data_IF_155116876506
#
_entry.id   IF_155116876506
#
_cell.length_a   1.000
_cell.length_b   1.000
_cell.length_c   1.000
_cell.angle_alpha   90.00
_cell.angle_beta   90.00
_cell.angle_gamma   90.00
#
_symmetry.space_group_name_H-M   'P 1'
#
loop_
_entity.id
_entity.type
_entity.pdbx_description
1 polymer ?
#
# COMPACT_ATOMS: atom_id res chain seq x y z
N UNK A 1 3.83 -11.53 23.50
CA UNK A 1 3.53 -11.82 25.17
C UNK A 1 5.21 -12.38 25.49
N UNK A 2 5.69 -13.06 24.84
CA UNK A 2 6.86 -14.45 24.82
C UNK A 2 8.47 -13.25 24.74
N UNK A 3 8.46 -12.11 23.96
CA UNK A 3 9.56 -11.33 23.85
C UNK A 3 9.22 -9.40 24.43
N UNK A 4 7.96 -9.92 24.99
CA UNK A 4 7.68 -8.21 25.71
C UNK A 4 6.92 -7.02 24.79
N UNK A 5 7.62 -7.45 23.33
CA UNK A 5 7.18 -6.67 21.81
C UNK A 5 5.40 -6.09 22.18
N UNK A 6 5.15 -5.29 21.94
CA UNK A 6 3.49 -4.95 22.03
C UNK A 6 3.43 -3.22 20.92
N UNK A 7 4.68 -3.08 20.18
CA UNK A 7 4.28 -1.97 19.22
C UNK A 7 4.38 -2.36 17.62
N UNK A 8 3.19 -2.22 17.18
CA UNK A 8 3.18 -2.77 15.44
C UNK A 8 2.58 -1.28 14.75
N UNK A 9 3.56 -1.36 13.42
CA UNK A 9 3.52 -0.57 12.65
C UNK A 9 2.74 -1.10 11.25
N UNK A 10 1.68 -1.00 10.91
CA UNK A 10 0.79 -1.96 9.85
C UNK A 10 0.79 -0.94 8.64
N UNK A 11 1.20 -1.49 7.30
CA UNK A 11 0.86 -1.21 6.26
C UNK A 11 -0.80 -1.96 5.56
N UNK A 12 -1.36 -1.02 5.73
CA UNK A 12 -2.44 -1.19 5.32
C UNK A 12 -2.54 -0.47 3.81
N UNK A 13 -4.04 -0.65 2.98
CA UNK A 13 -4.43 -0.19 1.74
C UNK A 13 -5.42 0.26 1.76
N UNK A 14 -5.66 2.10 1.25
CA UNK A 14 -7.36 2.41 0.40
C UNK A 14 -8.06 1.48 0.31
N UNK A 15 -7.80 0.50 -0.24
CA UNK A 15 -8.74 -0.64 -0.93
C UNK A 15 -9.50 -1.45 0.02
N UNK A 16 -9.28 -1.15 1.56
CA UNK A 16 -9.85 -1.07 2.75
C UNK A 16 -11.53 -0.26 2.43
N UNK A 17 -11.70 0.59 2.17
CA UNK A 17 -12.77 1.32 1.58
C UNK A 17 -13.26 0.84 0.25
N UNK A 18 -13.37 0.11 -0.59
CA UNK A 18 -13.73 -0.38 -1.69
C UNK A 18 -14.60 0.55 -2.36
N UNK A 19 -15.53 0.23 -2.52
CA UNK A 19 -16.34 1.59 -2.94
C UNK A 19 -16.50 2.48 -2.13
N UNK A 20 -16.15 4.38 -1.93
CA UNK A 20 -16.01 4.63 -0.37
C UNK A 20 -17.35 5.72 -0.96
N UNK A 21 -17.50 6.07 0.35
CA UNK A 21 -19.07 6.82 0.14
C UNK A 21 -19.00 8.29 0.16
N UNK A 22 -17.60 8.83 -0.28
CA UNK A 22 -17.20 10.13 -0.64
C UNK A 22 -15.84 10.41 -0.49
N UNK A 23 -15.68 11.06 -1.48
CA UNK A 23 -14.37 11.54 -1.75
C UNK A 23 -13.88 13.24 -1.67
N UNK A 24 -12.84 13.51 -1.25
CA UNK A 24 -11.59 12.74 -1.04
C UNK A 24 -12.23 12.08 0.14
N UNK A 25 -11.17 10.61 0.18
CA UNK A 25 -11.40 9.69 1.15
C UNK A 25 -10.60 10.23 2.05
N UNK A 26 -11.23 10.21 3.25
CA UNK A 26 -10.40 10.48 4.71
C UNK A 26 -10.75 9.24 5.69
N UNK A 27 -10.06 9.42 7.11
CA UNK A 27 -10.08 8.31 8.10
C UNK A 27 -11.66 7.65 8.61
N UNK A 28 -12.00 8.82 8.33
CA UNK A 28 -14.01 8.71 9.06
C UNK A 28 -14.78 8.05 7.56
N UNK A 29 -14.05 7.91 6.53
CA UNK A 29 -14.95 6.73 5.46
C UNK A 29 -15.14 5.68 5.73
N UNK A 30 -16.32 5.29 5.93
CA UNK A 30 -16.32 3.48 6.48
C UNK A 30 -15.93 3.06 5.86
N UNK A 31 -15.14 1.36 6.55
CA UNK A 31 -14.87 0.72 5.36
C UNK A 31 -15.64 -0.19 4.50
N UNK A 32 -15.53 -0.07 3.32
CA UNK A 32 -16.36 -0.72 2.56
C UNK A 32 -16.02 -1.89 2.00
N UNK A 33 -16.81 -2.94 1.39
CA UNK A 33 -16.96 -4.10 1.13
C UNK A 33 -15.81 -4.09 0.03
N UNK A 34 -14.90 -4.93 0.12
CA UNK A 34 -13.47 -5.69 -0.43
C UNK A 34 -14.13 -5.87 -1.71
N UNK A 35 -13.17 -5.76 -2.73
CA UNK A 35 -14.02 -6.29 -4.14
C UNK A 35 -12.55 -7.04 -4.84
N UNK A 36 -11.63 -7.78 -4.08
CA UNK A 36 -10.49 -8.74 -3.99
C UNK A 36 -10.03 -9.14 -3.01
N UNK A 37 -9.39 -10.09 -2.81
CA UNK A 37 -8.63 -11.04 -1.71
C UNK A 37 -7.96 -10.05 -1.10
N UNK A 38 -7.00 -9.59 -1.78
CA UNK A 38 -5.66 -8.47 -1.03
C UNK A 38 -6.46 -7.19 -0.19
N UNK A 39 -7.63 -6.74 -0.59
CA UNK A 39 -8.09 -5.94 0.00
C UNK A 39 -9.10 -6.76 1.37
N UNK A 40 -9.26 -7.59 1.29
CA UNK A 40 -10.14 -8.80 2.34
C UNK A 40 -8.79 -8.60 3.67
N UNK A 41 -7.81 -9.49 2.91
CA UNK A 41 -6.84 -9.57 4.00
C UNK A 41 -6.30 -8.01 5.29
N UNK A 42 -6.75 -7.58 4.04
CA UNK A 42 -5.73 -5.77 5.20
C UNK A 42 -7.11 -5.53 5.81
N UNK A 43 -8.05 -5.67 5.88
CA UNK A 43 -9.46 -5.17 6.41
C UNK A 43 -9.45 -6.11 7.85
N UNK A 44 -9.31 -7.36 7.34
CA UNK A 44 -9.01 -8.08 8.44
C UNK A 44 -8.42 -8.45 9.54
N UNK A 45 -6.86 -7.72 8.89
CA UNK A 45 -5.96 -7.44 9.78
C UNK A 45 -5.90 -6.41 10.28
N UNK A 46 -6.52 -5.28 9.94
CA UNK A 46 -7.24 -4.17 10.94
C UNK A 46 -7.76 -4.50 11.78
N UNK A 47 -9.15 -5.46 11.49
CA UNK A 47 -9.63 -5.62 12.41
C UNK A 47 -9.17 -6.78 13.79
N UNK A 48 -8.24 -7.32 13.49
CA UNK A 48 -7.61 -8.25 14.26
C UNK A 48 -6.75 -7.57 15.66
N UNK A 49 -6.11 -6.53 14.75
CA UNK A 49 -4.81 -5.69 15.37
C UNK A 49 -5.92 -4.26 16.36
N UNK A 50 -7.06 -4.17 15.84
CA UNK A 50 -8.02 -3.65 16.83
C UNK A 50 -8.53 -4.15 17.76
N UNK A 51 -8.52 -5.54 17.91
CA UNK A 51 -9.56 -6.03 18.96
C UNK A 51 -8.38 -6.70 19.78
N UNK A 52 -7.11 -6.72 19.41
CA UNK A 52 -6.10 -6.67 20.46
C UNK A 52 -5.53 -5.66 20.94
N UNK A 53 -5.44 -4.52 20.53
CA UNK A 53 -5.82 -3.07 21.07
C UNK A 53 -6.42 -3.06 22.50
N UNK A 54 -7.70 -3.33 21.92
CA UNK A 54 -8.91 -3.28 22.60
C UNK A 54 -8.81 -4.32 23.60
N UNK A 55 -8.37 -5.50 23.91
CA UNK A 55 -8.56 -6.74 24.80
C UNK A 55 -7.16 -6.11 25.77
N UNK A 56 -6.26 -5.54 25.46
CA UNK A 56 -4.64 -5.48 25.89
C UNK A 56 -4.26 -3.93 25.64
N UNK A 57 -4.38 -2.66 26.62
CA UNK A 57 -4.34 -1.00 25.83
C UNK A 57 -2.72 -1.10 25.69
N UNK A 58 -2.20 -2.16 26.42
CA UNK A 58 -0.63 -1.70 25.68
C UNK A 58 0.25 -1.89 25.09
N UNK A 59 -1.16 -2.69 24.12
CA UNK A 59 -0.68 -2.50 22.69
C UNK A 59 -0.77 -1.15 22.07
N UNK A 60 0.20 -0.58 20.98
CA UNK A 60 0.85 0.23 20.05
C UNK A 60 0.25 0.15 18.97
N UNK A 61 -0.50 0.54 18.18
CA UNK A 61 -1.13 -0.33 17.01
C UNK A 61 -1.08 1.53 15.89
N UNK A 62 -0.65 1.39 15.32
CA UNK A 62 -0.97 2.48 14.21
C UNK A 62 -0.94 1.59 12.79
N UNK A 63 -2.41 1.82 11.89
CA UNK A 63 -2.61 1.66 10.64
C UNK A 63 -2.82 2.63 9.76
N UNK A 64 -1.89 2.17 8.69
CA UNK A 64 -1.05 3.50 8.00
C UNK A 64 -1.70 2.46 6.15
N UNK A 65 -2.92 3.49 6.05
CA UNK A 65 -3.78 3.14 4.73
C UNK A 65 -3.27 3.64 3.47
N UNK A 66 -2.12 3.39 2.58
CA UNK A 66 -1.81 3.53 1.46
C UNK A 66 -2.69 4.28 0.59
N UNK A 67 -2.53 4.76 -0.16
CA UNK A 67 -3.15 4.93 -1.73
C UNK A 67 -2.57 4.32 -2.65
N UNK A 68 -1.89 5.13 -3.90
CA UNK A 68 -1.24 4.07 -4.76
C UNK A 68 0.45 5.08 -4.65
N UNK A 69 0.86 4.21 -3.56
CA UNK A 69 2.86 4.88 -3.43
C UNK A 69 3.48 5.28 -4.88
N UNK A 70 3.82 6.39 -5.36
CA UNK A 70 3.83 6.26 -6.68
C UNK A 70 6.09 7.27 -6.45
N UNK A 71 6.74 6.98 -7.32
CA UNK A 71 7.79 7.81 -7.80
C UNK A 71 9.41 6.87 -7.22
N UNK A 72 10.53 7.91 -6.89
CA UNK A 72 11.44 7.52 -6.93
C UNK A 72 11.90 8.06 -5.68
N UNK A 73 13.11 8.19 -5.07
CA UNK A 73 14.20 8.67 -4.77
C UNK A 73 14.50 9.96 -5.28
N UNK A 74 14.79 10.92 -4.72
CA UNK A 74 15.74 12.16 -5.77
C UNK A 74 16.71 12.16 -6.62
N UNK A 75 17.91 10.88 -6.00
CA UNK A 75 18.92 10.95 -6.34
C UNK A 75 19.08 9.96 -7.40
N UNK A 76 17.69 9.53 -7.76
CA UNK A 76 17.53 8.87 -9.06
C UNK A 76 18.37 6.93 -9.04
N UNK A 77 18.99 6.47 -7.48
CA UNK A 77 19.37 5.48 -7.63
C UNK A 77 18.71 4.72 -7.07
N UNK A 78 17.52 5.22 -6.20
CA UNK A 78 16.76 3.96 -5.63
C UNK A 78 15.00 4.16 -6.04
N UNK A 79 14.07 3.07 -6.72
CA UNK A 79 12.52 3.50 -6.59
C UNK A 79 12.36 2.23 -7.49
N UNK A 80 10.90 1.59 -7.50
CA UNK A 80 10.43 0.97 -8.16
C UNK A 80 10.81 -0.24 -9.01
N UNK A 81 11.46 -1.59 -8.82
CA UNK A 81 12.38 -2.10 -9.38
C UNK A 81 11.92 -3.78 -9.55
N UNK A 82 10.20 -3.54 -9.96
CA UNK A 82 9.76 -4.76 -9.92
C UNK A 82 10.37 -5.80 -11.08
N UNK A 83 9.77 -7.55 -10.52
CA UNK A 83 10.55 -8.63 -11.02
C UNK A 83 9.53 -9.10 -12.32
N UNK A 84 9.62 -8.94 -13.44
CA UNK A 84 9.14 -9.06 -14.71
C UNK A 84 8.50 -8.54 -15.03
N UNK A 85 7.11 -8.72 -16.00
CA UNK A 85 6.07 -7.86 -16.50
C UNK A 85 5.05 -6.88 -15.14
N UNK A 86 5.17 -5.48 -14.96
CA UNK A 86 4.64 -5.25 -14.06
C UNK A 86 3.10 -5.35 -14.51
N UNK A 87 2.43 -5.44 -12.53
CA UNK A 87 0.74 -5.21 -12.41
C UNK A 87 0.80 -3.88 -12.00
N UNK A 88 1.63 -2.63 -11.72
CA UNK A 88 1.12 -1.77 -11.37
C UNK A 88 1.78 -0.71 -12.49
N UNK A 89 0.65 0.12 -12.50
CA UNK A 89 0.32 1.12 -13.53
C UNK A 89 1.87 2.19 -14.10
N UNK A 90 2.41 2.68 -12.92
CA UNK A 90 3.99 3.43 -13.18
C UNK A 90 4.85 2.71 -13.39
N UNK A 91 5.33 1.47 -12.96
CA UNK A 91 6.75 0.85 -13.59
C UNK A 91 6.20 0.54 -14.89
N UNK A 92 5.22 0.30 -15.24
CA UNK A 92 4.52 -0.33 -16.80
C UNK A 92 4.78 1.00 -17.68
N UNK A 93 4.56 1.79 -17.50
CA UNK A 93 4.48 3.31 -17.57
C UNK A 93 6.07 3.52 -18.24
N UNK A 94 7.20 3.76 -16.81
CA UNK A 94 8.21 3.72 -17.38
C UNK A 94 8.93 2.64 -17.89
N UNK A 95 8.65 1.57 -17.85
CA UNK A 95 9.41 0.01 -18.71
C UNK A 95 8.83 0.93 -20.20
N UNK A 96 8.10 1.10 -20.65
CA UNK A 96 7.33 1.60 -22.13
C UNK A 96 8.68 3.04 -22.05
N UNK A 97 9.07 3.56 -21.86
CA UNK A 97 9.12 5.51 -21.84
C UNK A 97 10.45 4.56 -22.39
N UNK A 98 11.35 3.85 -21.56
CA UNK A 98 12.84 3.34 -21.43
C UNK A 98 12.82 2.66 -23.05
N UNK A 99 12.22 1.88 -22.81
CA UNK A 99 12.09 1.20 -24.11
C UNK A 99 12.20 1.61 -25.57
N UNK A 100 11.37 2.59 -25.45
CA UNK A 100 11.07 3.64 -26.76
C UNK A 100 12.62 4.67 -26.82
N UNK A 101 12.92 5.32 -25.91
CA UNK A 101 14.46 5.89 -25.87
C UNK A 101 15.06 5.01 -25.96
N UNK A 102 15.58 3.89 -25.54
CA UNK A 102 16.24 3.11 -26.24
C UNK A 102 16.38 2.75 -27.98
N UNK A 103 14.63 2.44 -28.47
CA UNK A 103 14.42 2.60 -30.01
C UNK A 103 15.04 3.72 -30.63
N UNK A 104 14.75 4.83 -30.05
CA UNK A 104 15.27 6.20 -30.79
C UNK A 104 16.63 6.09 -30.59
N UNK A 105 17.72 5.53 -30.32
CA UNK A 105 18.70 5.62 -29.79
C UNK A 105 19.12 6.99 -28.42
N UNK A 106 18.36 7.77 -27.58
CA UNK A 106 18.47 8.39 -26.54
C UNK A 106 18.86 7.74 -25.62
N UNK A 107 18.55 6.61 -25.30
CA UNK A 107 19.72 6.05 -24.61
C UNK A 107 20.74 4.96 -24.57
N UNK A 108 21.76 5.26 -24.47
CA UNK A 108 22.81 4.58 -24.87
C UNK A 108 23.26 3.09 -23.71
#
# INVERSE_FOLDING_TARGET
RKHGVKSIIFSSSATVYGNPAFVPITEECPKGQCTNPYGWTKSMLEQILTDIQKADPEWNVILLRYFNPIGAHKSGTIGENPNGIPNNLMPYITQVAVRQAERAGCLR
#
